data_IF_540571204226
#
_entry.id   IF_540571204226
#
_cell.length_a   1.000
_cell.length_b   1.000
_cell.length_c   1.000
_cell.angle_alpha   90.00
_cell.angle_beta   90.00
_cell.angle_gamma   90.00
#
_symmetry.space_group_name_H-M   'P 1'
#
loop_
_entity.id
_entity.type
_entity.pdbx_description
1 polymer ?
#
# COMPACT_ATOMS: atom_id res chain seq x y z
N UNK A 1 69.23 69.10 1.98
CA UNK A 1 69.94 68.25 1.25
C UNK A 1 68.95 67.14 0.36
N UNK A 2 69.11 67.18 -0.93
CA UNK A 2 68.39 65.80 -1.41
C UNK A 2 68.40 64.84 -0.69
N UNK A 3 67.25 64.01 -1.09
CA UNK A 3 67.07 62.96 0.02
C UNK A 3 67.34 61.42 -1.27
N UNK A 4 67.69 61.55 -2.26
CA UNK A 4 68.16 60.80 -3.45
C UNK A 4 70.17 61.01 -3.32
N UNK A 5 70.64 62.22 -3.13
CA UNK A 5 71.82 61.93 -3.65
C UNK A 5 72.81 63.03 -2.63
N UNK A 6 72.10 63.42 -1.71
CA UNK A 6 72.23 64.04 -0.32
C UNK A 6 73.62 65.49 -0.81
N UNK A 7 73.10 66.37 -2.22
CA UNK A 7 73.36 67.53 -2.78
C UNK A 7 72.82 68.51 -1.88
N UNK A 8 73.19 69.65 -1.69
CA UNK A 8 72.84 70.97 -0.85
C UNK A 8 71.32 71.35 -1.79
N UNK A 9 70.31 71.27 -1.01
CA UNK A 9 68.81 72.01 -2.23
C UNK A 9 68.86 73.68 -1.92
N UNK A 10 68.72 74.17 -2.86
CA UNK A 10 68.39 75.91 -2.54
C UNK A 10 66.22 75.94 -1.42
N UNK A 11 66.37 76.53 -0.51
CA UNK A 11 65.39 76.65 0.17
C UNK A 11 64.29 76.64 -0.98
N UNK A 12 63.17 75.67 -0.56
CA UNK A 12 61.97 75.55 -1.18
C UNK A 12 62.26 74.77 -2.79
N UNK A 13 63.29 74.33 -3.03
CA UNK A 13 63.49 73.64 -4.33
C UNK A 13 62.26 71.77 -4.41
N UNK A 14 61.65 72.10 -5.45
CA UNK A 14 60.30 71.04 -5.60
C UNK A 14 61.54 69.74 -6.27
N UNK A 15 62.43 70.03 -7.12
CA UNK A 15 63.43 69.12 -7.53
C UNK A 15 64.76 69.40 -7.06
N UNK A 16 65.41 67.93 -7.34
CA UNK A 16 66.97 68.14 -7.06
C UNK A 16 67.53 68.73 -8.31
N UNK A 17 68.40 69.83 -8.23
CA UNK A 17 68.96 70.54 -9.76
C UNK A 17 70.50 69.20 -10.09
N UNK A 18 70.66 68.63 -8.88
CA UNK A 18 72.39 67.05 -9.40
C UNK A 18 71.02 66.35 -9.74
N UNK A 19 70.18 65.90 -9.36
CA UNK A 19 69.37 64.18 -10.00
C UNK A 19 68.22 64.50 -10.44
N UNK A 20 67.69 65.43 -10.79
CA UNK A 20 65.83 65.40 -11.13
C UNK A 20 65.45 65.18 -10.06
N UNK A 21 65.65 64.63 -8.84
CA UNK A 21 64.47 63.66 -7.61
C UNK A 21 63.57 64.57 -7.21
N UNK A 22 61.98 64.11 -7.47
CA UNK A 22 61.43 65.09 -6.59
C UNK A 22 61.21 65.09 -5.62
N UNK A 23 61.27 66.18 -4.72
CA UNK A 23 61.70 66.47 -3.01
C UNK A 23 60.13 66.69 -2.32
N UNK A 24 59.17 66.37 -3.68
CA UNK A 24 57.67 66.97 -2.88
C UNK A 24 57.48 65.60 -2.18
N UNK A 25 56.98 65.06 -1.09
CA UNK A 25 56.36 63.94 -0.52
C UNK A 25 55.11 63.57 -1.15
N UNK A 26 55.07 62.56 -1.64
CA UNK A 26 53.44 62.16 -2.19
C UNK A 26 53.00 61.34 -0.79
N UNK A 27 51.68 62.20 -0.53
CA UNK A 27 50.84 61.85 0.82
C UNK A 27 50.26 60.30 -0.49
N UNK A 28 50.40 59.47 0.27
CA UNK A 28 49.55 58.33 0.09
C UNK A 28 47.96 59.03 0.40
N UNK A 29 47.23 59.28 -0.15
CA UNK A 29 45.76 59.52 0.29
C UNK A 29 44.91 58.18 0.52
N UNK A 30 44.94 57.34 1.58
CA UNK A 30 44.15 55.83 2.02
C UNK A 30 42.94 56.52 1.39
N UNK A 31 42.39 55.51 1.20
CA UNK A 31 40.67 55.99 0.52
C UNK A 31 39.82 55.81 1.90
N UNK A 32 39.04 56.24 1.91
CA UNK A 32 38.07 56.65 2.85
C UNK A 32 37.48 55.33 3.15
N UNK A 33 37.81 55.16 4.67
CA UNK A 33 36.98 53.21 5.72
C UNK A 33 35.46 53.21 5.26
N UNK A 34 34.69 54.16 4.40
CA UNK A 34 33.36 53.90 3.55
C UNK A 34 33.56 53.68 2.30
N UNK A 35 34.31 53.67 1.63
CA UNK A 35 34.56 52.96 0.60
C UNK A 35 34.90 51.35 0.21
N UNK A 36 35.64 51.22 1.76
CA UNK A 36 36.21 49.45 1.92
C UNK A 36 34.76 48.81 2.09
N UNK A 37 33.71 49.68 2.99
CA UNK A 37 32.51 49.06 3.63
C UNK A 37 31.57 49.05 2.46
N UNK A 38 31.33 50.10 1.46
CA UNK A 38 30.39 49.77 0.48
C UNK A 38 31.16 48.62 -0.97
N UNK A 39 32.41 48.71 -0.75
CA UNK A 39 33.12 47.56 -1.80
C UNK A 39 32.92 46.03 -0.95
N UNK A 40 32.97 45.84 -0.04
CA UNK A 40 32.46 44.43 0.93
C UNK A 40 31.17 44.21 1.03
N UNK A 41 30.53 45.12 1.08
CA UNK A 41 28.93 44.99 0.82
C UNK A 41 28.60 44.36 -0.88
N UNK A 42 28.85 45.28 -1.52
CA UNK A 42 29.12 45.14 -3.45
C UNK A 42 29.74 43.34 -3.09
N UNK A 43 30.88 43.00 -2.56
CA UNK A 43 31.42 41.58 -2.89
C UNK A 43 30.59 40.88 -2.57
N UNK A 44 29.51 40.90 -1.23
CA UNK A 44 28.86 40.11 -0.43
C UNK A 44 27.46 39.99 -1.51
N UNK A 45 26.98 40.80 -1.79
CA UNK A 45 25.80 40.62 -2.54
C UNK A 45 26.31 40.34 -3.96
N UNK A 46 27.44 40.39 -4.83
CA UNK A 46 27.54 39.35 -5.80
C UNK A 46 28.02 38.16 -5.58
N UNK A 47 28.63 37.73 -4.60
CA UNK A 47 28.80 36.15 -3.62
C UNK A 47 27.51 35.80 -3.66
N UNK A 48 26.27 36.21 -2.88
CA UNK A 48 25.23 36.00 -3.21
C UNK A 48 24.15 35.48 -4.56
N UNK A 49 24.81 36.42 -5.26
CA UNK A 49 23.97 36.74 -6.32
C UNK A 49 24.55 35.46 -7.35
N UNK A 50 25.82 35.18 -7.42
CA UNK A 50 26.70 34.30 -7.89
C UNK A 50 26.13 32.48 -7.37
N UNK A 51 26.01 32.43 -5.52
CA UNK A 51 25.51 31.34 -5.50
C UNK A 51 24.17 30.95 -5.52
N UNK A 52 22.98 32.05 -5.69
CA UNK A 52 22.03 31.54 -6.09
C UNK A 52 22.00 31.48 -8.00
N UNK A 53 22.74 32.49 -8.39
CA UNK A 53 22.68 31.77 -9.97
C UNK A 53 23.52 30.36 -9.99
N UNK A 54 24.23 30.05 -9.72
CA UNK A 54 24.63 28.43 -9.15
C UNK A 54 24.09 27.50 -8.55
N UNK A 55 23.14 27.48 -7.95
CA UNK A 55 21.94 26.71 -7.30
C UNK A 55 21.14 26.85 -8.66
N UNK A 56 20.59 27.80 -8.91
CA UNK A 56 19.51 27.56 -10.73
C UNK A 56 19.72 26.83 -11.27
N UNK A 57 21.80 26.95 -11.92
CA UNK A 57 21.97 26.35 -13.03
C UNK A 57 22.56 25.11 -13.17
N UNK A 58 23.08 25.13 -11.53
CA UNK A 58 23.54 23.72 -11.40
C UNK A 58 22.02 22.48 -11.71
N UNK A 59 22.42 21.19 -12.63
CA UNK A 59 21.94 20.49 -12.82
C UNK A 59 21.11 19.59 -11.99
N UNK A 60 20.21 19.33 -11.51
CA UNK A 60 19.41 18.38 -10.46
C UNK A 60 19.72 17.06 -11.02
N UNK A 61 20.54 16.46 -9.61
CA UNK A 61 21.16 15.28 -9.77
C UNK A 61 20.32 14.36 -9.52
N UNK A 62 19.92 13.59 -10.46
CA UNK A 62 19.13 12.40 -9.87
C UNK A 62 19.09 11.63 -8.98
N UNK A 63 18.73 11.50 -8.04
CA UNK A 63 18.69 10.96 -6.75
C UNK A 63 17.67 9.31 -6.61
N UNK A 64 18.12 8.52 -6.22
CA UNK A 64 17.12 6.89 -6.07
C UNK A 64 17.12 7.01 -4.92
N UNK A 65 15.95 7.23 -4.38
CA UNK A 65 15.21 6.73 -2.67
C UNK A 65 14.89 5.27 -2.39
N UNK A 66 15.39 4.37 -1.85
CA UNK A 66 14.67 3.07 -1.45
C UNK A 66 14.35 2.68 -0.60
N UNK A 67 13.41 1.88 -0.38
CA UNK A 67 12.36 1.69 0.93
C UNK A 67 11.96 -0.11 1.21
N UNK A 68 12.03 -0.09 1.93
CA UNK A 68 10.62 -1.05 2.32
C UNK A 68 9.50 -0.65 1.94
N UNK A 69 8.65 -1.46 2.67
CA UNK A 69 7.02 -0.81 2.36
C UNK A 69 6.69 0.77 2.94
N UNK A 70 7.90 1.45 3.12
CA UNK A 70 7.44 3.00 3.19
C UNK A 70 9.10 3.52 2.84
N UNK A 71 8.97 4.95 2.41
CA UNK A 71 9.90 5.53 1.89
C UNK A 71 9.96 7.10 2.05
N UNK A 72 10.75 7.86 2.23
CA UNK A 72 10.67 9.47 2.18
C UNK A 72 11.29 10.15 1.29
N UNK A 73 10.25 10.83 0.25
CA UNK A 73 10.71 11.29 -0.46
C UNK A 73 10.43 12.91 -0.40
N UNK A 74 11.96 13.96 -0.68
CA UNK A 74 12.08 15.20 -0.96
C UNK A 74 12.08 15.99 -1.88
N UNK A 75 11.37 16.62 -2.30
CA UNK A 75 11.62 18.00 -3.68
C UNK A 75 11.48 19.12 -3.44
N UNK A 76 11.34 19.85 -4.01
CA UNK A 76 11.46 21.27 -3.89
C UNK A 76 10.05 21.80 -3.08
N UNK A 77 9.17 21.09 -3.03
CA UNK A 77 7.59 21.56 -2.86
C UNK A 77 7.53 21.02 -1.00
N UNK A 78 8.75 19.64 -0.99
CA UNK A 78 8.54 19.21 0.25
C UNK A 78 8.72 17.71 0.86
N UNK A 79 9.02 17.39 1.66
CA UNK A 79 9.12 16.12 2.35
C UNK A 79 7.63 15.29 2.30
N UNK A 80 7.99 14.22 1.77
CA UNK A 80 6.63 12.87 0.97
C UNK A 80 6.66 11.61 1.88
N UNK A 81 6.11 10.58 2.61
CA UNK A 81 6.36 10.07 2.78
C UNK A 81 5.22 8.87 2.10
N UNK A 82 5.69 8.26 1.39
CA UNK A 82 5.11 6.61 0.50
C UNK A 82 4.90 5.74 1.11
N UNK A 83 4.29 5.05 1.30
CA UNK A 83 3.83 4.13 1.54
C UNK A 83 2.88 2.65 0.77
N UNK A 84 3.28 1.53 0.58
CA UNK A 84 2.65 0.53 -0.10
C UNK A 84 1.75 -0.76 1.24
N UNK A 85 0.84 -1.03 0.73
CA UNK A 85 0.27 -1.89 1.26
C UNK A 85 -0.96 -2.94 0.70
N UNK A 86 -1.55 -3.65 1.03
CA UNK A 86 -2.47 -4.53 0.28
C UNK A 86 -3.66 -4.67 1.04
N UNK A 87 -4.35 -3.41 1.91
CA UNK A 87 -5.50 -3.16 2.12
C UNK A 87 -5.50 -1.58 2.12
N UNK A 88 -7.07 -1.43 2.21
CA UNK A 88 -6.86 0.37 2.23
C UNK A 88 -6.86 0.93 3.95
N UNK A 89 -6.90 0.19 4.76
CA UNK A 89 -6.83 0.31 6.19
C UNK A 89 -5.34 0.39 6.58
N UNK A 90 -4.55 -0.28 5.99
CA UNK A 90 -2.99 -0.17 6.07
C UNK A 90 -2.51 1.53 5.58
N UNK A 91 -3.03 1.44 4.57
CA UNK A 91 -2.70 2.74 3.69
C UNK A 91 -3.03 4.09 4.44
N UNK A 92 -4.74 4.06 4.85
CA UNK A 92 -5.27 5.28 5.59
C UNK A 92 -4.88 5.15 7.29
N UNK A 93 -4.14 4.04 7.41
CA UNK A 93 -3.94 4.41 9.10
C UNK A 93 -2.48 4.66 9.25
N UNK A 94 -1.23 4.77 7.85
CA UNK A 94 -0.34 4.76 7.43
C UNK A 94 0.83 3.72 8.36
N UNK A 95 0.02 2.28 7.88
CA UNK A 95 1.07 1.63 8.69
C UNK A 95 1.53 0.69 7.82
N UNK A 96 2.90 1.11 7.12
CA UNK A 96 3.61 0.18 6.04
C UNK A 96 3.45 -1.00 6.23
N UNK A 97 3.33 -2.34 5.28
CA UNK A 97 3.18 -3.33 5.77
C UNK A 97 4.44 -4.05 4.99
N UNK A 98 5.44 -4.03 6.16
CA UNK A 98 6.52 -4.86 5.43
C UNK A 98 6.97 -5.67 5.13
N UNK A 99 6.11 -7.17 5.72
CA UNK A 99 5.93 -8.37 5.92
C UNK A 99 4.40 -8.78 6.07
N UNK A 100 4.08 -9.54 4.88
CA UNK A 100 1.88 -9.77 5.27
C UNK A 100 2.28 -11.35 4.74
N UNK A 101 1.68 -11.67 5.72
CA UNK A 101 0.94 -13.64 5.66
C UNK A 101 -0.48 -14.06 5.20
N UNK A 102 -0.48 -14.17 3.91
CA UNK A 102 -1.65 -14.49 3.28
C UNK A 102 -2.22 -15.90 2.63
N UNK A 103 -3.10 -16.32 3.21
CA UNK A 103 -3.54 -17.96 3.16
C UNK A 103 -4.31 -17.84 1.93
N UNK A 104 -3.69 -18.40 1.33
CA UNK A 104 -4.75 -18.47 -0.45
C UNK A 104 -4.60 -20.10 -0.87
N UNK A 105 -5.87 -19.93 -1.33
CA UNK A 105 -5.78 -21.54 -2.52
C UNK A 105 -5.03 -21.29 -3.63
N UNK A 106 -3.97 -22.26 -3.71
CA UNK A 106 -2.96 -22.38 -4.95
C UNK A 106 -3.41 -23.20 -6.08
N UNK A 107 -4.66 -23.71 -6.27
CA UNK A 107 -5.11 -24.58 -6.85
C UNK A 107 -6.14 -23.28 -7.78
N UNK A 108 -6.35 -22.02 -7.09
CA UNK A 108 -7.12 -21.15 -7.77
C UNK A 108 -6.61 -19.86 -8.07
N UNK A 109 -7.52 -19.26 -8.69
CA UNK A 109 -6.66 -17.91 -9.18
C UNK A 109 -7.18 -16.64 -7.96
N UNK A 110 -6.68 -15.86 -7.02
CA UNK A 110 -6.57 -15.66 -6.43
C UNK A 110 -6.62 -13.62 -6.51
N UNK A 111 -7.04 -12.65 -5.98
CA UNK A 111 -6.87 -11.41 -6.35
C UNK A 111 -6.46 -10.82 -5.13
N UNK A 112 -5.07 -10.15 -5.09
CA UNK A 112 -4.86 -9.00 -3.95
C UNK A 112 -4.44 -7.52 -4.32
N UNK A 113 -4.98 -6.76 -4.17
CA UNK A 113 -5.23 -5.35 -4.31
C UNK A 113 -3.75 -5.26 -3.74
N UNK A 114 -3.17 -3.62 -4.92
CA UNK A 114 -1.75 -3.56 -4.12
C UNK A 114 -1.82 -1.76 -4.03
N UNK A 115 -1.96 -1.28 -3.66
CA UNK A 115 -1.94 0.23 -3.16
C UNK A 115 -0.40 0.76 -3.03
N UNK A 116 -0.50 2.21 -2.84
CA UNK A 116 0.51 3.19 -2.68
C UNK A 116 -0.16 4.32 -2.41
N UNK A 117 0.01 4.58 -1.12
CA UNK A 117 -0.67 5.68 -0.70
C UNK A 117 0.80 7.13 -0.52
N UNK A 118 0.75 8.29 -0.50
CA UNK A 118 1.32 9.58 0.09
C UNK A 118 0.33 10.35 0.68
N UNK A 119 1.57 10.91 1.56
CA UNK A 119 1.63 11.56 2.79
C UNK A 119 2.04 12.70 2.69
N UNK A 120 1.70 14.14 2.89
CA UNK A 120 2.81 15.37 3.35
C UNK A 120 2.45 15.95 4.57
N UNK A 121 3.41 15.85 5.54
CA UNK A 121 3.31 16.01 7.46
C UNK A 121 2.18 15.30 7.83
N UNK A 122 1.77 13.95 7.39
CA UNK A 122 1.01 13.15 7.80
C UNK A 122 -0.62 13.01 7.31
N UNK A 123 -1.02 14.09 6.12
CA UNK A 123 -2.38 13.88 5.64
C UNK A 123 -1.67 13.65 4.29
N UNK A 124 -2.57 13.05 3.57
CA UNK A 124 -2.99 12.40 2.16
C UNK A 124 -2.56 13.37 1.24
N UNK A 125 -1.98 13.55 0.11
CA UNK A 125 -2.02 14.29 -0.87
C UNK A 125 -3.02 14.68 -1.65
N UNK A 126 -3.29 15.49 -2.26
CA UNK A 126 -3.74 15.33 -3.94
C UNK A 126 -2.89 14.25 -4.62
N UNK A 127 -4.13 13.00 -4.97
CA UNK A 127 -3.56 12.45 -6.09
C UNK A 127 -3.11 12.80 -7.72
N UNK A 128 -3.46 13.61 -8.01
CA UNK A 128 -3.55 14.46 -9.51
C UNK A 128 -2.59 15.21 -9.16
N UNK A 129 -2.20 16.17 -8.18
CA UNK A 129 -1.09 17.09 -7.91
C UNK A 129 0.34 16.24 -7.88
N UNK A 130 0.22 15.14 -6.97
CA UNK A 130 1.17 14.02 -6.73
C UNK A 130 1.76 13.85 -8.00
N UNK A 131 0.71 12.64 -9.07
CA UNK A 131 0.96 12.25 -10.52
C UNK A 131 1.37 12.98 -11.62
N UNK A 132 0.52 13.92 -10.97
CA UNK A 132 1.49 15.19 -12.16
C UNK A 132 2.98 15.25 -12.12
N UNK A 133 3.75 15.18 -11.15
CA UNK A 133 5.04 14.91 -10.80
C UNK A 133 5.76 13.53 -11.19
N UNK A 134 5.11 12.64 -11.19
CA UNK A 134 5.76 11.59 -11.94
C UNK A 134 5.67 11.45 -13.52
N UNK A 135 6.55 10.73 -14.04
CA UNK A 135 6.59 10.36 -15.54
C UNK A 135 6.45 9.26 -16.04
N UNK A 136 6.55 8.10 -15.12
CA UNK A 136 6.32 7.04 -14.98
C UNK A 136 6.31 5.99 -13.71
N UNK A 137 5.54 5.62 -13.36
CA UNK A 137 5.25 4.24 -12.65
C UNK A 137 4.95 2.81 -13.14
N UNK A 138 5.86 2.24 -12.55
CA UNK A 138 5.67 0.55 -12.62
C UNK A 138 5.79 -0.04 -10.99
N UNK A 139 4.85 -1.27 -11.28
CA UNK A 139 5.10 -2.46 -10.05
C UNK A 139 5.58 -3.93 -11.01
N UNK A 140 6.27 -4.02 -10.66
CA UNK A 140 7.06 -5.65 -10.73
C UNK A 140 7.01 -6.42 -9.88
N UNK A 141 6.28 -7.51 -10.22
CA UNK A 141 6.06 -8.78 -9.09
C UNK A 141 7.27 -9.80 -9.59
N UNK A 142 7.82 -10.60 -8.43
CA UNK A 142 9.05 -10.87 -8.36
C UNK A 142 8.07 -12.59 -7.38
N UNK A 143 7.64 -13.13 -8.10
CA UNK A 143 7.00 -14.47 -8.06
C UNK A 143 8.15 -15.61 -7.04
N UNK A 144 8.01 -16.31 -6.02
CA UNK A 144 8.99 -17.55 -6.00
C UNK A 144 8.81 -18.62 -7.21
N UNK A 145 9.58 -19.58 -7.25
CA UNK A 145 9.72 -20.21 -8.34
C UNK A 145 8.65 -21.65 -8.79
N UNK A 146 7.37 -21.39 -7.97
CA UNK A 146 6.49 -22.37 -8.16
C UNK A 146 5.03 -21.48 -8.11
N UNK A 147 5.13 -19.90 -8.66
CA UNK A 147 4.20 -19.20 -9.11
C UNK A 147 4.30 -18.54 -10.20
N UNK A 148 2.85 -17.57 -10.54
CA UNK A 148 3.23 -16.76 -11.64
C UNK A 148 2.17 -15.25 -10.93
N UNK A 149 2.11 -14.47 -11.11
CA UNK A 149 2.03 -13.15 -10.51
C UNK A 149 1.84 -12.46 -11.51
N UNK A 150 0.67 -12.19 -11.65
CA UNK A 150 0.21 -11.28 -13.27
C UNK A 150 -0.45 -9.63 -12.62
N UNK A 151 -0.21 -8.46 -13.28
CA UNK A 151 -0.21 -7.53 -12.52
C UNK A 151 -1.00 -6.75 -13.93
N UNK A 152 -1.97 -6.29 -13.64
CA UNK A 152 -2.48 -5.21 -14.17
C UNK A 152 -1.48 -3.50 -14.39
N UNK A 153 -2.15 -2.81 -15.07
CA UNK A 153 -1.43 -1.44 -14.95
C UNK A 153 -1.59 -0.29 -13.99
N UNK A 154 -0.70 0.28 -12.78
CA UNK A 154 -1.57 0.85 -11.55
C UNK A 154 -2.50 2.02 -12.06
N UNK A 155 -3.06 1.98 -11.59
CA UNK A 155 -4.49 3.08 -11.93
C UNK A 155 -4.65 3.97 -10.64
N UNK A 156 -5.31 4.74 -10.91
CA UNK A 156 -5.46 6.18 -9.37
C UNK A 156 -7.22 5.60 -9.81
N UNK A 157 -7.58 5.82 -8.42
CA UNK A 157 -9.48 4.97 -7.86
C UNK A 157 -9.48 5.76 -6.63
N UNK A 158 -10.47 6.84 -7.27
CA UNK A 158 -11.20 8.03 -6.64
C UNK A 158 -12.08 7.10 -5.71
N UNK A 159 -12.20 6.40 -5.69
CA UNK A 159 -13.22 5.35 -4.39
C UNK A 159 -11.68 6.04 -2.94
N UNK A 160 -10.75 5.26 -3.07
CA UNK A 160 -9.52 5.49 -2.30
C UNK A 160 -9.56 7.08 -2.07
N UNK A 161 -9.55 7.36 -0.82
CA UNK A 161 -9.05 8.95 -0.60
C UNK A 161 -7.72 9.03 -0.08
N UNK A 162 -6.82 7.73 0.36
CA UNK A 162 -5.61 7.82 0.58
C UNK A 162 -4.58 7.06 -0.51
N UNK A 163 -5.42 6.10 -1.32
CA UNK A 163 -4.55 5.77 -2.20
C UNK A 163 -4.15 6.16 -3.12
N UNK A 164 -2.84 6.91 -3.91
CA UNK A 164 -2.51 7.83 -4.97
C UNK A 164 -2.35 6.72 -6.12
N UNK A 165 -2.26 4.61 -6.43
CA UNK A 165 -2.46 4.37 -7.18
C UNK A 165 -2.89 2.97 -6.74
N UNK A 166 -3.71 2.33 -7.29
CA UNK A 166 -3.93 0.90 -7.29
C UNK A 166 -3.80 -0.34 -8.62
N UNK A 167 -3.77 -1.18 -8.13
CA UNK A 167 -3.74 -2.07 -8.71
C UNK A 167 -4.22 -3.52 -8.73
N UNK A 168 -4.77 -4.44 -9.26
CA UNK A 168 -4.84 -6.03 -8.89
C UNK A 168 -3.82 -6.67 -9.07
N UNK A 169 -3.26 -7.38 -7.74
CA UNK A 169 -2.04 -8.34 -8.32
C UNK A 169 -2.74 -9.88 -8.21
N UNK A 170 -3.05 -10.65 -9.30
CA UNK A 170 -2.85 -12.11 -9.52
C UNK A 170 -2.48 -12.88 -9.37
N UNK A 171 -2.83 -14.10 -8.54
CA UNK A 171 -1.99 -15.37 -8.36
C UNK A 171 -2.14 -16.94 -8.68
N UNK A 172 -1.46 -17.65 -9.32
CA UNK A 172 -1.88 -18.67 -9.32
C UNK A 172 -0.52 -19.70 -9.09
N UNK A 173 -0.97 -20.59 -8.15
CA UNK A 173 0.17 -21.27 -7.33
C UNK A 173 1.42 -20.82 -6.94
N UNK A 174 1.46 -19.42 -6.23
CA UNK A 174 2.82 -18.74 -5.45
C UNK A 174 2.48 -18.71 -4.03
N UNK A 175 2.82 -20.00 -3.64
CA UNK A 175 2.41 -20.13 -2.56
C UNK A 175 4.35 -19.83 -1.89
N UNK A 176 4.49 -19.75 -1.10
CA UNK A 176 6.01 -18.87 -0.42
C UNK A 176 6.19 -17.79 -0.29
N UNK A 177 7.45 -16.92 -0.44
CA UNK A 177 7.78 -15.49 -0.18
C UNK A 177 7.84 -15.15 -2.00
N UNK A 178 7.11 -13.98 -1.93
CA UNK A 178 6.73 -13.11 -3.34
C UNK A 178 7.19 -11.89 -2.58
N UNK A 179 7.32 -11.11 -3.42
CA UNK A 179 8.01 -9.61 -3.74
C UNK A 179 6.99 -8.88 -4.76
N UNK A 180 6.69 -7.90 -4.24
CA UNK A 180 6.41 -6.35 -4.98
C UNK A 180 7.02 -5.04 -5.19
N UNK A 181 7.56 -4.86 -6.18
CA UNK A 181 8.27 -4.01 -6.38
C UNK A 181 7.62 -2.66 -6.80
N UNK A 182 7.50 -1.32 -6.14
CA UNK A 182 6.89 -0.18 -6.96
C UNK A 182 8.20 1.01 -7.63
N UNK A 183 8.15 1.39 -8.55
CA UNK A 183 9.16 1.97 -9.16
C UNK A 183 8.55 3.32 -10.01
N UNK A 184 8.53 4.42 -8.85
CA UNK A 184 8.56 5.58 -9.92
C UNK A 184 9.79 6.07 -10.27
N UNK A 185 9.52 6.89 -11.86
CA UNK A 185 10.71 7.90 -12.10
C UNK A 185 9.33 9.23 -11.68
N UNK A 186 10.47 10.15 -11.26
CA UNK A 186 9.93 11.29 -11.15
C UNK A 186 9.90 11.97 -11.97
N UNK A 187 9.28 13.43 -12.62
CA UNK A 187 9.62 14.26 -13.79
C UNK A 187 11.24 15.21 -13.64
N UNK A 188 11.73 14.57 -12.70
CA UNK A 188 13.26 15.86 -12.02
C UNK A 188 14.00 14.87 -12.15
N UNK A 189 13.63 13.52 -12.75
CA UNK A 189 14.92 12.87 -12.66
C UNK A 189 15.12 11.59 -11.90
N UNK A 190 14.43 12.10 -10.70
CA UNK A 190 14.56 11.35 -9.26
C UNK A 190 13.81 9.86 -9.44
N UNK A 191 14.18 8.73 -8.79
CA UNK A 191 13.51 7.53 -8.84
C UNK A 191 13.06 7.19 -7.62
N UNK A 192 12.24 6.56 -6.77
CA UNK A 192 11.63 6.11 -5.74
C UNK A 192 11.31 4.60 -6.11
N UNK A 193 11.85 3.81 -4.79
CA UNK A 193 11.46 2.59 -4.91
C UNK A 193 10.83 2.12 -4.07
N UNK A 194 9.94 1.12 -3.28
CA UNK A 194 9.34 0.22 -2.54
C UNK A 194 8.89 -1.07 -2.61
N UNK A 195 9.37 -1.71 -1.73
CA UNK A 195 9.62 -3.31 -1.43
C UNK A 195 8.29 -3.57 -0.64
N UNK A 196 7.17 -4.37 -1.37
CA UNK A 196 6.91 -4.74 -0.19
C UNK A 196 7.08 -6.53 -0.12
N UNK A 197 7.32 -7.48 0.70
CA UNK A 197 7.58 -8.76 0.84
C UNK A 197 5.95 -9.43 1.50
N UNK A 198 5.47 -10.63 0.77
CA UNK A 198 4.71 -11.10 1.66
C UNK A 198 4.39 -12.80 1.57
N UNK A 199 4.60 -13.24 1.94
CA UNK A 199 4.37 -14.78 2.40
C UNK A 199 3.02 -15.26 2.06
N UNK A 200 2.87 -16.24 0.83
CA UNK A 200 1.88 -16.78 0.88
C UNK A 200 1.64 -18.23 1.22
N UNK A 201 1.13 -18.62 2.03
CA UNK A 201 0.67 -19.81 2.55
C UNK A 201 -0.44 -20.53 1.79
N UNK A 202 -0.24 -21.57 1.59
CA UNK A 202 -1.34 -22.40 0.60
C UNK A 202 -2.47 -22.81 2.01
N UNK A 203 -3.68 -22.67 1.20
CA UNK A 203 -4.89 -22.74 2.37
C UNK A 203 -4.76 -24.49 2.11
N UNK A 204 -5.59 -25.65 3.40
CA UNK A 204 -5.24 -26.14 3.71
C UNK A 204 -7.11 -26.48 3.75
N UNK A 205 -7.50 -27.77 2.55
CA UNK A 205 -8.77 -28.26 2.81
C UNK A 205 -8.79 -29.44 3.58
N UNK A 206 -9.67 -29.76 3.96
CA UNK A 206 -10.34 -30.74 4.84
C UNK A 206 -12.20 -30.59 4.03
N UNK A 207 -12.36 -32.01 2.98
CA UNK A 207 -13.32 -32.09 2.78
C UNK A 207 -14.16 -33.34 3.27
N UNK A 208 -15.41 -33.34 3.58
CA UNK A 208 -16.08 -33.79 4.05
C UNK A 208 -17.55 -34.34 3.47
N UNK A 209 -17.58 -35.72 2.75
CA UNK A 209 -18.61 -36.41 1.94
C UNK A 209 -19.14 -36.76 3.02
N UNK A 210 -20.67 -37.59 1.97
CA UNK A 210 -21.37 -38.82 2.41
C UNK A 210 -20.91 -39.91 2.70
N UNK A 211 -19.87 -40.35 2.07
CA UNK A 211 -19.25 -41.64 1.91
C UNK A 211 -18.25 -41.75 2.71
N UNK A 212 -17.82 -40.53 3.35
CA UNK A 212 -16.70 -40.73 4.78
C UNK A 212 -17.45 -40.52 6.03
N UNK A 213 -18.64 -40.02 5.87
CA UNK A 213 -19.41 -39.18 7.38
C UNK A 213 -20.34 -39.60 7.30
N UNK A 214 -21.47 -39.76 8.20
CA UNK A 214 -22.73 -39.45 8.35
C UNK A 214 -23.55 -38.32 8.28
N UNK A 215 -24.01 -38.39 7.18
CA UNK A 215 -24.67 -36.72 7.01
C UNK A 215 -26.33 -36.91 6.54
N UNK A 216 -26.94 -37.71 6.93
CA UNK A 216 -28.57 -37.76 6.47
C UNK A 216 -29.32 -37.03 7.23
N UNK A 217 -29.05 -36.84 8.81
CA UNK A 217 -30.04 -35.95 9.40
C UNK A 217 -29.19 -34.64 9.77
N UNK A 218 -29.98 -33.39 10.47
CA UNK A 218 -29.52 -32.24 10.93
C UNK A 218 -28.59 -32.63 12.00
N UNK A 219 -29.07 -33.95 12.98
CA UNK A 219 -28.04 -34.39 13.98
C UNK A 219 -27.01 -34.82 13.63
N UNK A 220 -26.96 -35.41 12.82
CA UNK A 220 -25.63 -36.18 11.65
C UNK A 220 -24.27 -34.74 11.37
N UNK A 221 -25.01 -33.90 11.25
CA UNK A 221 -24.71 -32.51 10.53
C UNK A 221 -24.06 -31.82 11.64
N UNK A 222 -24.95 -31.59 12.89
CA UNK A 222 -24.64 -30.99 14.14
C UNK A 222 -23.07 -31.53 14.61
N UNK A 223 -23.64 -32.97 14.95
CA UNK A 223 -22.32 -34.09 15.03
C UNK A 223 -20.85 -33.76 14.07
N UNK A 224 -21.08 -33.54 12.89
CA UNK A 224 -19.92 -33.06 12.33
C UNK A 224 -19.21 -31.84 12.51
N UNK A 225 -20.19 -30.63 12.85
CA UNK A 225 -19.64 -29.43 13.05
C UNK A 225 -18.65 -29.62 14.34
N UNK A 226 -19.52 -30.27 15.33
CA UNK A 226 -19.00 -30.24 16.58
C UNK A 226 -17.45 -30.93 16.45
N UNK A 227 -17.18 -32.17 15.57
CA UNK A 227 -16.08 -32.63 15.48
C UNK A 227 -14.89 -31.95 14.53
N UNK A 228 -15.62 -31.34 13.89
CA UNK A 228 -14.55 -30.41 12.99
C UNK A 228 -13.56 -29.51 14.13
N UNK A 229 -14.98 -28.48 14.91
CA UNK A 229 -14.22 -27.88 16.21
C UNK A 229 -13.05 -28.34 16.97
N UNK A 230 -12.96 -29.50 16.86
CA UNK A 230 -12.57 -30.11 17.94
C UNK A 230 -11.26 -30.76 17.21
N UNK A 231 -11.14 -30.83 16.06
CA UNK A 231 -10.61 -32.13 15.42
C UNK A 231 -9.53 -31.71 14.51
N UNK A 232 -10.34 -30.67 13.67
CA UNK A 232 -9.86 -30.02 12.25
C UNK A 232 -8.69 -28.67 12.57
N UNK A 233 -7.68 -28.73 12.49
CA UNK A 233 -6.50 -27.06 12.71
C UNK A 233 -7.69 -26.01 12.18
N UNK A 234 -7.73 -24.87 12.78
CA UNK A 234 -7.99 -23.61 12.44
C UNK A 234 -7.89 -22.86 11.81
N UNK A 235 -6.36 -23.22 11.13
CA UNK A 235 -6.07 -22.74 9.74
C UNK A 235 -6.67 -23.45 7.99
N UNK A 236 -7.60 -24.44 8.51
CA UNK A 236 -7.96 -25.21 7.55
C UNK A 236 -9.41 -24.81 7.08
N UNK A 237 -9.62 -24.66 5.53
CA UNK A 237 -10.99 -24.13 4.76
C UNK A 237 -11.29 -26.14 5.07
N UNK A 238 -12.85 -25.47 5.63
CA UNK A 238 -13.76 -27.07 5.54
C UNK A 238 -14.97 -26.54 4.56
N UNK A 239 -15.08 -27.69 3.88
CA UNK A 239 -16.07 -28.05 3.05
C UNK A 239 -16.56 -29.39 3.11
N UNK A 240 -18.00 -28.86 3.32
CA UNK A 240 -19.00 -30.15 3.51
C UNK A 240 -20.00 -30.65 2.47
N UNK A 241 -20.36 -31.52 1.69
CA UNK A 241 -20.87 -32.02 0.73
C UNK A 241 -22.09 -32.35 0.94
N UNK A 242 -23.19 -32.35 1.11
CA UNK A 242 -24.01 -32.68 1.17
C UNK A 242 -24.93 -33.05 0.45
N UNK A 243 -25.44 -34.71 1.13
CA UNK A 243 -25.94 -35.17 0.10
C UNK A 243 -27.67 -34.92 -0.59
N UNK A 244 -28.68 -35.06 -1.24
CA UNK A 244 -29.63 -35.02 -1.35
C UNK A 244 -31.13 -34.94 -0.90
N UNK A 245 -30.71 -34.71 0.10
CA UNK A 245 -32.14 -35.21 1.49
C UNK A 245 -31.99 -33.85 2.36
N UNK A 246 -33.50 -34.00 3.20
CA UNK A 246 -34.24 -33.17 3.89
C UNK A 246 -33.07 -32.94 5.57
N UNK A 247 -32.58 -31.72 5.48
CA UNK A 247 -32.39 -31.64 6.90
C UNK A 247 -33.53 -30.95 7.61
N UNK A 248 -34.26 -31.26 8.85
CA UNK A 248 -35.45 -30.95 9.39
C UNK A 248 -34.56 -30.10 10.99
N UNK A 249 -34.48 -28.87 10.98
CA UNK A 249 -34.43 -28.56 12.10
C UNK A 249 -33.43 -27.29 11.91
N UNK A 250 -32.90 -26.02 12.94
CA UNK A 250 -32.37 -25.22 12.88
C UNK A 250 -30.75 -25.43 13.05
N UNK A 251 -29.73 -24.71 12.11
CA UNK A 251 -28.71 -24.90 12.04
C UNK A 251 -27.56 -23.40 12.28
N UNK A 252 -26.79 -23.62 13.08
CA UNK A 252 -26.10 -23.07 13.82
C UNK A 252 -24.53 -23.06 13.29
N UNK A 253 -23.83 -22.47 12.27
CA UNK A 253 -22.17 -22.32 12.16
C UNK A 253 -21.76 -21.14 13.18
N UNK A 254 -20.65 -21.29 14.16
CA UNK A 254 -20.20 -20.09 14.84
C UNK A 254 -19.02 -20.42 15.43
N UNK A 255 -18.43 -21.46 15.45
CA UNK A 255 -17.28 -21.35 16.27
C UNK A 255 -15.63 -21.27 14.96
N UNK A 256 -16.12 -21.46 13.73
CA UNK A 256 -15.68 -21.15 12.75
C UNK A 256 -16.18 -21.28 11.30
N UNK A 257 -15.80 -20.79 10.42
CA UNK A 257 -16.43 -21.10 9.22
C UNK A 257 -16.01 -22.41 8.17
N UNK A 258 -16.83 -22.70 7.65
CA UNK A 258 -17.60 -23.61 6.81
C UNK A 258 -18.63 -23.87 5.59
N UNK A 259 -17.93 -24.03 5.01
CA UNK A 259 -18.11 -24.35 3.40
C UNK A 259 -19.39 -25.33 2.91
N UNK A 260 -20.97 -24.90 3.00
CA UNK A 260 -21.81 -26.14 2.51
C UNK A 260 -21.76 -26.00 0.92
N UNK A 261 -21.51 -27.10 0.28
CA UNK A 261 -22.13 -27.58 -0.84
C UNK A 261 -23.35 -28.44 -0.71
N UNK A 262 -24.43 -27.88 -1.37
CA UNK A 262 -25.80 -29.20 -1.54
C UNK A 262 -25.51 -29.89 -2.91
N UNK A 263 -26.50 -30.87 -3.19
CA UNK A 263 -26.38 -31.49 -4.35
C UNK A 263 -27.62 -30.77 -5.18
N UNK A 264 -26.96 -30.77 -6.88
CA UNK A 264 -27.70 -30.54 -7.45
C UNK A 264 -27.45 -31.37 -8.88
N UNK A 265 -27.33 -32.55 -8.41
CA UNK A 265 -26.91 -33.12 -9.84
C UNK A 265 -27.63 -33.89 -10.34
N UNK A 266 -28.84 -33.35 -10.41
CA UNK A 266 -30.19 -34.38 -10.81
C UNK A 266 -30.69 -35.57 -9.82
N UNK A 267 -30.07 -35.99 -8.88
CA UNK A 267 -30.51 -36.78 -8.16
C UNK A 267 -31.00 -36.44 -6.94
N UNK A 268 -31.20 -35.40 -6.56
CA UNK A 268 -31.98 -34.18 -6.03
C UNK A 268 -31.82 -33.12 -5.46
N UNK A 269 -32.19 -32.38 -4.50
CA UNK A 269 -31.79 -30.91 -3.58
C UNK A 269 -31.74 -31.30 -2.88
N UNK A 270 -30.74 -30.73 -1.69
CA UNK A 270 -30.59 -30.77 -0.44
C UNK A 270 -31.58 -29.60 0.08
N UNK A 271 -32.24 -29.98 0.80
CA UNK A 271 -33.20 -29.34 1.51
C UNK A 271 -32.63 -28.71 3.07
N UNK A 272 -32.92 -27.34 3.72
CA UNK A 272 -32.92 -27.26 4.96
C UNK A 272 -33.97 -26.74 5.53
N UNK A 273 -34.78 -27.22 6.50
CA UNK A 273 -36.24 -27.05 6.76
C UNK A 273 -35.63 -26.63 7.80
N UNK A 274 -35.43 -25.11 8.25
CA UNK A 274 -35.43 -24.67 9.44
C UNK A 274 -34.47 -23.75 9.05
N UNK A 275 -34.02 -22.64 9.86
CA UNK A 275 -33.41 -22.19 9.95
C UNK A 275 -31.97 -21.53 9.81
N UNK A 276 -31.04 -21.29 9.17
CA UNK A 276 -29.38 -21.31 9.35
C UNK A 276 -28.92 -19.69 9.99
N UNK A 277 -28.17 -19.65 11.10
CA UNK A 277 -27.60 -19.06 12.10
C UNK A 277 -25.87 -19.08 11.48
N UNK A 278 -25.37 -18.28 10.94
CA UNK A 278 -23.87 -18.11 10.54
C UNK A 278 -23.40 -16.77 11.56
N UNK A 279 -22.47 -17.15 12.47
CA UNK A 279 -22.16 -16.22 13.69
C UNK A 279 -20.57 -16.07 14.01
N UNK A 280 -20.03 -16.95 12.59
CA UNK A 280 -18.00 -17.07 12.85
C UNK A 280 -17.55 -16.04 13.35
N UNK A 281 -16.36 -15.76 13.65
CA UNK A 281 -15.38 -14.96 13.41
C UNK A 281 -15.03 -14.03 12.59
N UNK A 282 -14.94 -13.10 12.48
CA UNK A 282 -13.86 -11.80 11.29
C UNK A 282 -12.67 -12.32 11.56
N UNK A 283 -11.68 -12.78 9.92
CA UNK A 283 -12.51 -13.04 8.68
C UNK A 283 -12.73 -13.61 8.14
N UNK A 284 -13.21 -14.58 8.65
CA UNK A 284 -13.55 -16.19 8.17
C UNK A 284 -14.88 -15.76 7.44
N UNK A 285 -15.31 -16.68 6.06
CA UNK A 285 -15.91 -16.36 5.03
C UNK A 285 -16.78 -17.68 5.23
N UNK A 286 -18.07 -17.74 5.43
CA UNK A 286 -19.11 -19.46 5.14
C UNK A 286 -19.52 -18.64 2.93
N UNK A 287 -19.19 -19.92 2.62
CA UNK A 287 -20.15 -20.62 1.44
C UNK A 287 -21.32 -21.32 1.77
N UNK A 288 -22.36 -20.98 0.89
CA UNK A 288 -23.69 -21.65 0.78
C UNK A 288 -23.75 -21.85 -0.84
N UNK A 289 -23.57 -23.45 -1.32
CA UNK A 289 -24.02 -23.28 -2.46
C UNK A 289 -25.09 -24.63 -3.05
N UNK A 290 -25.86 -23.92 -3.88
CA UNK A 290 -26.72 -24.67 -4.32
C UNK A 290 -27.96 -25.90 -3.18
N UNK A 291 -28.41 -25.16 -1.98
CA UNK A 291 -29.15 -25.23 -1.28
C UNK A 291 -30.25 -24.72 -1.09
N UNK A 292 -31.53 -25.27 -0.62
CA UNK A 292 -32.90 -24.89 -0.67
C UNK A 292 -33.30 -24.81 0.75
N UNK A 293 -33.43 -23.95 0.87
CA UNK A 293 -34.55 -23.40 2.17
C UNK A 293 -35.59 -23.17 2.51
N UNK A 294 -36.31 -24.11 2.98
CA UNK A 294 -38.10 -24.29 3.42
C UNK A 294 -38.01 -23.60 4.54
N UNK A 295 -39.23 -22.93 5.11
CA UNK A 295 -39.74 -22.40 6.54
C UNK A 295 -41.19 -22.11 6.24
N UNK A 296 -41.50 -21.60 7.83
CA UNK A 296 -42.64 -20.76 8.06
C UNK A 296 -42.73 -19.58 8.93
N UNK A 297 -42.43 -18.72 8.18
CA UNK A 297 -42.16 -17.23 9.26
C UNK A 297 -40.84 -17.12 9.33
N UNK A 298 -40.79 -15.90 9.58
CA UNK A 298 -38.98 -15.57 10.13
C UNK A 298 -38.10 -15.78 8.98
N UNK A 299 -36.63 -15.55 9.40
CA UNK A 299 -35.39 -15.66 8.48
C UNK A 299 -35.21 -16.86 8.19
N UNK A 300 -34.62 -17.14 6.94
CA UNK A 300 -34.45 -18.31 6.36
C UNK A 300 -32.26 -18.61 6.69
N UNK A 301 -32.09 -17.53 6.42
CA UNK A 301 -30.34 -17.10 6.76
C UNK A 301 -30.36 -15.98 7.61
N UNK A 302 -29.85 -16.06 8.94
CA UNK A 302 -29.50 -14.83 9.64
C UNK A 302 -27.98 -15.01 9.66
N UNK A 303 -27.37 -13.82 9.20
CA UNK A 303 -25.58 -13.28 8.74
C UNK A 303 -25.11 -12.50 9.99
N UNK A 304 -24.27 -13.08 10.68
CA UNK A 304 -23.55 -11.56 11.70
C UNK A 304 -22.02 -12.09 10.99
N UNK A 305 -21.57 -12.67 10.24
CA UNK A 305 -20.55 -12.94 9.74
C UNK A 305 -20.48 -12.85 8.09
N UNK A 306 -19.18 -12.81 7.43
CA UNK A 306 -18.97 -12.62 6.09
C UNK A 306 -19.72 -13.87 5.17
N UNK A 307 -20.44 -14.15 4.67
CA UNK A 307 -21.60 -15.17 3.66
C UNK A 307 -21.76 -14.97 2.56
N UNK A 308 -20.95 -15.51 1.68
CA UNK A 308 -21.82 -16.01 0.43
C UNK A 308 -22.81 -17.20 -0.21
N UNK A 309 -23.83 -16.45 -0.60
CA UNK A 309 -24.33 -17.25 -1.31
C UNK A 309 -24.98 -17.43 -2.57
N UNK A 310 -24.79 -18.59 -3.02
CA UNK A 310 -24.46 -19.21 -4.41
C UNK A 310 -25.31 -20.04 -4.98
N UNK A 311 -26.61 -20.21 -5.99
CA UNK A 311 -27.48 -21.04 -6.64
C UNK A 311 -28.66 -22.20 -5.39
N UNK A 312 -28.76 -20.59 -4.37
CA UNK A 312 -29.49 -20.89 -3.12
C UNK A 312 -30.69 -20.35 -3.55
N UNK A 313 -32.13 -21.42 -3.03
CA UNK A 313 -33.70 -20.54 -2.66
C UNK A 313 -33.62 -20.86 -1.35
N UNK A 314 -34.84 -19.57 -1.02
CA UNK A 314 -35.56 -19.78 0.13
C UNK A 314 -37.35 -19.50 0.39
N UNK A 315 -37.80 -20.32 0.20
CA UNK A 315 -39.42 -20.50 0.63
C UNK A 315 -39.93 -20.75 1.80
N UNK A 316 -41.31 -19.62 1.91
CA UNK A 316 -41.88 -19.81 3.22
C UNK A 316 -41.64 -18.79 4.25
N UNK A 317 -40.19 -18.00 3.95
CA UNK A 317 -39.92 -16.97 5.22
C UNK A 317 -40.70 -15.95 4.58
N UNK A 318 -40.24 -14.85 6.05
CA UNK A 318 -40.73 -13.33 5.80
C UNK A 318 -39.43 -13.19 5.64
N UNK A 319 -38.22 -13.15 5.94
CA UNK A 319 -36.56 -12.56 5.14
C UNK A 319 -36.07 -13.79 5.39
N UNK A 320 -36.06 -14.30 3.28
CA UNK A 320 -35.11 -14.93 3.15
C UNK A 320 -33.90 -15.35 3.72
N UNK A 321 -32.48 -14.15 3.53
CA UNK A 321 -31.88 -13.81 3.96
C UNK A 321 -31.28 -12.33 5.16
N UNK A 322 -30.99 -12.31 5.88
CA UNK A 322 -31.22 -11.20 6.81
C UNK A 322 -29.37 -10.85 7.40
N UNK A 323 -28.69 -9.57 7.16
CA UNK A 323 -27.67 -9.82 7.62
C UNK A 323 -27.55 -8.38 8.82
N UNK A 324 -26.95 -9.40 10.08
CA UNK A 324 -27.28 -8.88 11.42
C UNK A 324 -25.66 -8.13 11.70
N UNK A 325 -25.53 -7.37 12.97
CA UNK A 325 -24.58 -7.06 13.55
C UNK A 325 -23.57 -6.95 12.40
N UNK A 326 -23.05 -6.02 11.78
CA UNK A 326 -21.70 -6.01 10.17
C UNK A 326 -21.51 -7.53 9.96
N UNK A 327 -22.26 -8.01 9.86
CA UNK A 327 -22.13 -9.33 8.60
C UNK A 327 -22.29 -8.66 7.11
N UNK A 328 -21.87 -9.39 6.50
CA UNK A 328 -22.26 -9.26 5.00
C UNK A 328 -22.52 -10.65 3.91
N UNK A 329 -23.47 -10.29 3.08
CA UNK A 329 -24.04 -11.67 2.16
C UNK A 329 -23.61 -11.11 0.95
N UNK A 330 -22.57 -12.10 0.38
CA UNK A 330 -22.49 -11.44 -1.23
C UNK A 330 -23.29 -12.77 -1.68
N UNK A 331 -23.99 -12.15 -3.13
CA UNK A 331 -24.91 -13.29 -3.98
C UNK A 331 -24.04 -13.33 -5.46
#
# INVERSE_FOLDING_TARGET
KCRNCGADLPEGASFCPHCAQSQIERQEVKPPRLWRKKALIAALCALVLVTAALAVFLPHRPKTYEGGASVTYTDQDGTYELLVGTFLNSIEDKQPEEKRTLSLSVDETSYLPAMLGVYRNGTPVDPEAFLAKVERCTLEAFPNENGALDIAEPRYNEMFSAAVLETDVVFTGASGTNELVWTLTMKNGDTIRLKHTFEVLPLVHAAFTAEDTPLNTIEDLKALLDRIDKEVPADTVVDIYLPPVTYTGDLHISSRAVNLYGCCDGSGRTVIEGSLTVSTHVPDKVVLHDLDFVGNGGNGLTATASTMIENCSFTGYDIGAAVENGGMIGV
#
